data_IF_527194049732
#
_entry.id   IF_527194049732
#
_cell.length_a   1.000
_cell.length_b   1.000
_cell.length_c   1.000
_cell.angle_alpha   90.00
_cell.angle_beta   90.00
_cell.angle_gamma   90.00
#
_symmetry.space_group_name_H-M   'P 1'
#
loop_
_entity.id
_entity.type
_entity.pdbx_description
1 polymer ?
#
# COMPACT_ATOMS: atom_id res chain seq x y z
N UNK A 1 -9.38 5.14 12.78
CA UNK A 1 -9.11 4.76 11.78
C UNK A 1 -9.24 5.44 10.45
N UNK A 2 -8.74 6.39 9.48
CA UNK A 2 -9.91 6.85 8.40
C UNK A 2 -10.69 6.29 7.98
N UNK A 3 -9.84 4.88 7.18
CA UNK A 3 -10.52 4.07 6.51
C UNK A 3 -10.43 2.15 6.87
N UNK A 4 -11.72 1.91 7.86
CA UNK A 4 -11.38 0.89 8.71
C UNK A 4 -11.83 -0.60 7.91
N UNK A 5 -12.01 -0.18 6.12
CA UNK A 5 -12.49 -1.17 5.59
C UNK A 5 -11.05 -2.04 5.06
N UNK A 6 -9.91 -1.23 5.15
CA UNK A 6 -8.61 -1.74 4.37
C UNK A 6 -7.86 -2.32 5.63
N UNK A 7 -7.18 -3.58 4.65
CA UNK A 7 -6.52 -4.34 6.08
C UNK A 7 -4.67 -3.69 5.75
N UNK A 8 -4.61 -3.78 7.05
CA UNK A 8 -2.74 -3.09 7.16
C UNK A 8 -2.48 -4.29 7.31
N UNK A 9 -0.79 -3.88 6.65
CA UNK A 9 0.12 -4.81 6.42
C UNK A 9 0.11 -6.31 6.11
N UNK A 10 -0.38 -6.68 4.83
CA UNK A 10 -1.40 -7.37 4.36
C UNK A 10 0.35 -7.97 3.51
N UNK A 11 0.01 -9.39 4.15
CA UNK A 11 1.34 -10.53 3.41
C UNK A 11 0.79 -11.50 2.10
N UNK A 12 1.52 -10.53 0.64
CA UNK A 12 1.08 -11.79 -0.30
C UNK A 12 1.98 -12.78 -0.25
N UNK A 13 2.05 -14.10 -0.29
CA UNK A 13 3.21 -14.85 -0.91
C UNK A 13 3.07 -15.03 -2.66
N UNK A 14 4.46 -15.34 -2.67
CA UNK A 14 4.30 -15.79 -4.11
C UNK A 14 4.24 -17.33 -4.41
N UNK A 15 3.25 -17.87 -3.75
CA UNK A 15 3.19 -19.48 -3.99
C UNK A 15 4.20 -20.56 -3.65
N UNK A 16 4.44 -21.78 -3.93
CA UNK A 16 5.32 -22.82 -3.37
C UNK A 16 6.30 -22.59 -4.40
N UNK A 17 7.65 -22.53 -3.64
CA UNK A 17 8.99 -22.50 -4.57
C UNK A 17 9.17 -21.10 -5.15
N UNK A 18 8.39 -20.02 -4.78
CA UNK A 18 7.93 -18.57 -5.48
C UNK A 18 9.36 -18.02 -5.06
N UNK A 19 10.22 -18.09 -4.04
CA UNK A 19 11.89 -17.65 -4.09
C UNK A 19 12.78 -17.95 -4.80
N UNK A 20 12.85 -19.15 -5.49
CA UNK A 20 13.49 -20.14 -6.65
C UNK A 20 13.36 -19.35 -8.14
N UNK A 21 11.78 -19.05 -8.11
CA UNK A 21 11.01 -18.59 -9.39
C UNK A 21 11.10 -17.09 -9.24
N UNK A 22 10.75 -16.55 -8.84
CA UNK A 22 11.05 -15.11 -8.00
C UNK A 22 11.64 -14.09 -7.37
N UNK A 23 12.71 -14.73 -6.73
CA UNK A 23 13.78 -14.45 -6.13
C UNK A 23 12.89 -13.85 -4.42
N UNK A 24 12.12 -14.07 -4.24
CA UNK A 24 10.97 -13.17 -3.17
C UNK A 24 9.94 -14.41 -2.56
N UNK A 25 9.83 -14.25 -1.53
CA UNK A 25 9.12 -15.31 -1.03
C UNK A 25 7.76 -14.69 -0.74
N UNK A 26 7.29 -13.03 -0.29
CA UNK A 26 6.43 -12.63 -0.30
C UNK A 26 6.62 -11.35 -0.74
N UNK A 27 5.17 -10.34 -0.68
CA UNK A 27 5.02 -8.89 -0.08
C UNK A 27 4.25 -8.81 0.98
N UNK A 28 5.19 -7.57 1.63
CA UNK A 28 3.80 -6.76 2.79
C UNK A 28 3.57 -5.72 2.25
N UNK A 29 2.43 -5.37 2.22
CA UNK A 29 1.66 -4.32 1.47
C UNK A 29 1.12 -3.06 3.18
N UNK A 30 1.29 -1.67 2.77
CA UNK A 30 0.52 -1.16 3.62
C UNK A 30 -1.10 -1.57 4.09
N UNK A 31 -1.65 -1.07 2.97
CA UNK A 31 -3.21 -1.29 2.69
C UNK A 31 -3.78 -1.98 2.17
N UNK A 32 -4.58 -2.96 2.22
CA UNK A 32 -5.44 -3.76 0.93
C UNK A 32 -6.93 -3.73 1.01
N UNK A 33 -7.41 -3.05 0.20
CA UNK A 33 -8.99 -3.47 -0.20
C UNK A 33 -9.25 -4.77 -1.09
N UNK A 34 -9.45 -5.70 -0.09
CA UNK A 34 -9.80 -6.66 -0.82
C UNK A 34 -11.48 -6.48 -1.70
N UNK A 35 -12.23 -5.86 -1.84
CA UNK A 35 -13.20 -5.92 -2.23
C UNK A 35 -12.90 -4.92 -3.93
N UNK A 36 -12.21 -4.30 -3.97
CA UNK A 36 -11.51 -4.17 -5.22
C UNK A 36 -10.49 -4.30 -6.04
N UNK A 37 -9.56 -5.40 -4.79
CA UNK A 37 -8.37 -6.24 -5.15
C UNK A 37 -7.48 -5.04 -5.61
N UNK A 38 -6.59 -4.17 -4.78
CA UNK A 38 -6.60 -3.26 -4.40
C UNK A 38 -5.44 -2.82 -3.33
N UNK A 39 -4.19 -2.53 -3.56
CA UNK A 39 -3.03 -2.24 -2.70
C UNK A 39 -2.92 -0.68 -2.75
N UNK A 40 -2.80 0.32 -1.62
CA UNK A 40 -2.24 1.61 -1.36
C UNK A 40 -1.27 1.46 -0.60
N UNK A 41 0.10 2.29 -0.83
CA UNK A 41 1.40 2.14 -0.72
C UNK A 41 1.43 3.40 -0.30
N UNK A 42 1.84 3.71 0.98
CA UNK A 42 2.41 5.21 1.45
C UNK A 42 4.24 5.41 0.57
N UNK A 43 4.20 6.39 -0.45
CA UNK A 43 5.76 6.36 -0.75
C UNK A 43 6.36 7.32 0.69
N UNK A 44 7.35 7.03 0.59
CA UNK A 44 8.20 7.82 1.59
C UNK A 44 9.11 8.48 0.69
N UNK A 45 9.74 9.38 0.69
CA UNK A 45 10.87 10.05 0.25
C UNK A 45 11.92 9.43 -0.51
N UNK A 46 11.84 8.34 -0.33
CA UNK A 46 13.55 7.47 -0.56
C UNK A 46 12.95 6.47 -1.85
N UNK A 47 11.73 6.22 -2.58
CA UNK A 47 12.11 6.24 -4.06
C UNK A 47 12.41 7.32 -5.39
N UNK A 48 13.62 8.18 -4.86
CA UNK A 48 14.11 8.54 -5.77
C UNK A 48 15.31 8.13 -6.55
N UNK A 49 15.61 6.71 -6.36
CA UNK A 49 16.48 6.30 -7.41
C UNK A 49 16.45 5.19 -8.29
N UNK A 50 16.95 4.73 -9.37
CA UNK A 50 16.43 3.77 -10.72
C UNK A 50 16.68 2.54 -10.03
N UNK A 51 17.02 1.92 -8.68
CA UNK A 51 17.07 0.75 -8.52
C UNK A 51 16.06 0.84 -7.34
N UNK A 52 15.42 1.86 -6.43
CA UNK A 52 13.93 1.87 -6.42
C UNK A 52 12.64 1.49 -6.79
N UNK A 53 12.96 2.56 -8.32
CA UNK A 53 11.69 2.56 -9.43
C UNK A 53 11.64 1.10 -9.85
N UNK A 54 12.49 0.37 -10.33
CA UNK A 54 12.97 -1.29 -10.94
C UNK A 54 12.09 -2.17 -9.66
N UNK A 55 12.38 -1.60 -8.18
CA UNK A 55 12.24 -2.70 -7.53
C UNK A 55 10.54 -2.56 -7.69
N UNK A 56 9.96 -1.83 -7.30
CA UNK A 56 8.80 -1.05 -7.44
C UNK A 56 7.92 -1.78 -8.41
N UNK A 57 8.93 -1.68 -9.61
CA UNK A 57 7.59 -1.92 -10.68
C UNK A 57 8.06 -3.91 -10.78
N UNK A 58 8.86 -4.27 -10.53
CA UNK A 58 8.98 -5.65 -10.18
C UNK A 58 8.18 -6.39 -9.13
N UNK A 59 7.96 -5.39 -8.21
CA UNK A 59 7.44 -6.01 -7.19
C UNK A 59 5.33 -5.78 -7.88
N UNK A 60 4.92 -4.72 -7.88
CA UNK A 60 3.92 -4.11 -8.61
C UNK A 60 3.03 -5.26 -10.03
N UNK A 61 4.32 -5.56 -10.83
CA UNK A 61 4.31 -6.67 -12.15
C UNK A 61 3.79 -7.99 -11.11
N UNK A 62 4.37 -8.58 -10.08
CA UNK A 62 4.14 -10.07 -9.40
C UNK A 62 3.44 -9.93 -8.79
N UNK A 63 2.87 -8.42 -7.83
CA UNK A 63 1.36 -8.58 -7.50
C UNK A 63 0.40 -9.08 -8.39
N UNK A 64 0.26 -8.06 -9.43
CA UNK A 64 -0.86 -7.77 -10.45
C UNK A 64 -0.82 -9.43 -11.11
N UNK A 65 0.81 -10.13 -11.69
CA UNK A 65 0.35 -11.29 -12.52
C UNK A 65 0.01 -12.55 -11.32
N UNK A 66 0.40 -12.68 -10.22
CA UNK A 66 0.44 -13.72 -8.87
C UNK A 66 -1.19 -13.51 -8.33
N UNK A 67 -1.87 -12.61 -8.27
CA UNK A 67 -3.26 -12.46 -7.53
C UNK A 67 -3.57 -11.65 -8.12
N UNK A 68 -3.99 -11.14 -9.64
CA UNK A 68 -4.66 -10.08 -10.03
C UNK A 68 -4.74 -8.51 -9.35
N UNK A 69 -3.52 -8.07 -8.81
CA UNK A 69 -3.67 -6.79 -7.88
C UNK A 69 -3.18 -6.01 -8.39
N UNK A 70 -4.42 -4.65 -7.99
CA UNK A 70 -3.51 -3.61 -8.58
C UNK A 70 -3.09 -2.34 -7.83
N UNK A 71 -2.01 -1.80 -7.70
CA UNK A 71 -1.14 -0.80 -6.89
C UNK A 71 -1.76 0.64 -7.09
N UNK A 72 -2.33 1.23 -6.21
CA UNK A 72 -1.97 2.62 -5.73
C UNK A 72 -0.77 2.94 -4.94
N UNK A 73 -0.28 3.70 -5.55
CA UNK A 73 0.54 4.64 -4.46
C UNK A 73 0.14 6.21 -4.01
N UNK A 74 0.44 6.95 -2.66
CA UNK A 74 0.06 7.76 -1.96
C UNK A 74 1.17 8.40 -1.30
N UNK A 75 1.50 9.63 -1.90
CA UNK A 75 2.72 10.43 -1.26
C UNK A 75 2.44 10.82 -0.12
N UNK A 76 3.25 11.12 1.26
CA UNK A 76 3.18 11.47 2.16
C UNK A 76 2.33 12.94 2.54
N UNK A 77 2.73 14.19 0.82
CA UNK A 77 1.90 14.95 0.83
C UNK A 77 0.22 14.88 0.74
N UNK A 78 0.21 13.55 -0.33
CA UNK A 78 -1.45 13.35 -0.14
C UNK A 78 -1.89 12.63 0.71
N UNK A 79 -1.52 12.04 1.74
CA UNK A 79 -1.72 11.82 2.96
C UNK A 79 -1.94 13.06 4.26
N UNK A 80 -1.54 14.11 4.27
CA UNK A 80 -1.08 15.03 5.19
C UNK A 80 -2.50 15.93 4.13
N UNK A 81 -3.03 16.03 3.16
CA UNK A 81 -3.92 16.54 2.43
C UNK A 81 -5.37 15.71 2.63
N UNK A 82 -5.52 14.64 2.48
CA UNK A 82 -6.43 13.67 3.23
C UNK A 82 -7.40 14.01 4.45
N UNK A 83 -6.14 14.16 5.56
CA UNK A 83 -6.18 14.50 6.72
C UNK A 83 -7.00 15.46 7.18
N UNK A 84 -6.23 16.53 6.18
CA UNK A 84 -6.75 17.85 6.75
C UNK A 84 -8.32 17.98 5.77
N UNK A 85 -8.36 17.69 4.98
CA UNK A 85 -9.62 17.34 4.10
C UNK A 85 -10.74 16.81 4.81
N UNK A 86 -10.28 15.65 6.13
CA UNK A 86 -11.11 15.27 6.87
C UNK A 86 -11.77 16.13 7.73
N UNK A 87 -10.39 16.57 8.45
CA UNK A 87 -11.00 17.45 9.31
C UNK A 87 -12.00 18.38 9.06
N UNK A 88 -11.40 19.12 8.05
CA UNK A 88 -12.50 20.30 7.47
C UNK A 88 -14.11 19.69 7.52
N UNK A 89 -14.34 18.27 7.18
CA UNK A 89 -15.94 17.74 6.74
C UNK A 89 -16.27 17.17 7.96
N UNK A 90 -15.50 17.02 9.61
CA UNK A 90 -15.88 16.22 10.56
C UNK A 90 -15.43 17.11 11.63
N UNK A 91 -14.92 17.95 11.61
CA UNK A 91 -14.47 18.75 12.74
C UNK A 91 -13.03 18.30 13.43
N UNK A 92 -11.80 18.96 14.41
CA UNK A 92 -11.48 18.44 15.09
C UNK A 92 -12.21 17.74 16.03
N UNK A 93 -12.51 17.83 16.85
CA UNK A 93 -13.15 17.08 17.96
C UNK A 93 -13.63 15.91 17.63
N UNK A 94 -13.47 14.99 16.65
CA UNK A 94 -14.43 13.58 15.92
C UNK A 94 -13.44 13.51 15.73
N UNK A 95 -12.02 13.89 15.88
CA UNK A 95 -11.11 12.94 15.08
C UNK A 95 -10.54 12.20 16.29
N UNK A 96 -11.48 10.85 16.28
CA UNK A 96 -10.67 9.87 17.45
C UNK A 96 -9.17 9.48 16.54
N UNK A 97 -8.24 9.78 16.88
CA UNK A 97 -6.91 9.55 17.20
C UNK A 97 -6.66 8.55 18.22
N UNK A 98 -7.37 6.71 18.19
CA UNK A 98 -7.03 5.82 19.14
C UNK A 98 -5.80 6.20 19.50
N UNK A 99 -5.14 6.40 20.33
CA UNK A 99 -3.63 6.70 21.05
C UNK A 99 -3.15 5.01 21.38
#
# INVERSE_FOLDING_TARGET
MLYPYLEKQVAFGTGKGGYKEWGVKKFTVDFYNKKTNTIYEIDGASHFTEIGRLKDEYRDGLLHLLHGINTVRISNKEVEMMLLERIRKVGVENFEIDQ
#
